data_IF_429950775323
#
_entry.id   IF_429950775323
#
_cell.length_a   1.000
_cell.length_b   1.000
_cell.length_c   1.000
_cell.angle_alpha   90.00
_cell.angle_beta   90.00
_cell.angle_gamma   90.00
#
_symmetry.space_group_name_H-M   'P 1'
#
loop_
_entity.id
_entity.type
_entity.pdbx_description
1 polymer ?
#
# COMPACT_ATOMS: atom_id res chain seq x y z
N UNK A 1 4.52 9.56 6.59
CA UNK A 1 4.10 9.17 5.16
C UNK A 1 2.45 8.83 4.99
N UNK A 2 2.16 10.12 4.12
CA UNK A 2 0.72 10.19 3.79
C UNK A 2 0.09 10.65 2.98
N UNK A 3 -0.96 11.35 2.61
CA UNK A 3 -1.20 11.51 1.51
C UNK A 3 -1.29 12.94 0.83
N UNK A 4 -0.21 13.53 1.32
CA UNK A 4 0.77 14.67 0.54
C UNK A 4 2.18 13.60 -0.30
N UNK A 5 2.04 12.82 0.70
CA UNK A 5 3.55 11.45 -0.16
C UNK A 5 2.98 10.81 -0.94
N UNK A 6 1.99 10.00 -1.37
CA UNK A 6 1.31 9.50 -2.15
C UNK A 6 1.19 10.82 -3.34
N UNK A 7 0.99 11.67 -3.55
CA UNK A 7 0.48 12.67 -4.19
C UNK A 7 1.55 12.87 -4.98
N UNK A 8 2.57 13.54 -4.22
CA UNK A 8 3.52 14.30 -4.40
C UNK A 8 5.04 13.16 -5.17
N UNK A 9 4.69 11.97 -5.26
CA UNK A 9 5.50 11.18 -5.57
C UNK A 9 5.35 10.72 -7.13
N UNK A 10 3.60 10.34 -6.95
CA UNK A 10 2.46 10.02 -8.46
C UNK A 10 3.07 11.43 -9.58
N UNK A 11 3.09 12.73 -8.65
CA UNK A 11 2.72 13.86 -9.35
C UNK A 11 4.65 13.51 -10.51
N UNK A 12 5.48 13.10 -9.13
CA UNK A 12 7.16 13.15 -9.72
C UNK A 12 7.22 11.65 -10.93
N UNK A 13 6.66 11.03 -10.45
CA UNK A 13 7.31 9.41 -10.92
C UNK A 13 6.33 9.31 -12.22
N UNK A 14 5.01 9.56 -12.50
CA UNK A 14 4.20 9.39 -13.36
C UNK A 14 3.53 10.49 -14.26
N UNK A 15 3.85 12.30 -13.74
CA UNK A 15 3.38 13.12 -14.47
C UNK A 15 1.94 13.46 -14.12
N UNK A 16 1.45 12.53 -13.55
CA UNK A 16 -0.05 13.24 -12.86
C UNK A 16 0.20 14.54 -12.54
N UNK A 17 -0.87 15.39 -12.25
CA UNK A 17 -1.14 16.98 -12.01
C UNK A 17 -2.68 16.87 -11.17
N UNK A 18 -3.20 15.83 -10.61
CA UNK A 18 -4.58 15.80 -9.89
C UNK A 18 -4.37 14.35 -8.56
N UNK A 19 -5.25 14.45 -7.81
CA UNK A 19 -5.51 13.11 -7.33
C UNK A 19 -6.35 11.87 -7.38
N UNK A 20 -7.30 12.42 -8.10
CA UNK A 20 -8.23 11.72 -9.27
C UNK A 20 -7.46 11.13 -10.30
N UNK A 21 -6.69 11.98 -11.08
CA UNK A 21 -6.02 11.19 -12.03
C UNK A 21 -4.88 9.92 -11.50
N UNK A 22 -4.04 10.28 -9.90
CA UNK A 22 -3.43 9.61 -9.83
C UNK A 22 -4.03 8.67 -9.37
N UNK A 23 -5.02 8.51 -8.22
CA UNK A 23 -6.00 7.10 -8.07
C UNK A 23 -6.46 6.50 -9.33
N UNK A 24 -6.36 7.20 -10.37
CA UNK A 24 -7.20 6.40 -11.74
C UNK A 24 -5.92 5.81 -12.14
N UNK A 25 -5.09 6.29 -12.40
CA UNK A 25 -3.39 5.09 -12.93
C UNK A 25 -3.65 4.19 -11.70
N UNK A 26 -3.59 4.88 -10.30
CA UNK A 26 -3.27 3.45 -9.67
C UNK A 26 -4.10 2.30 -9.59
N UNK A 27 -5.42 2.50 -10.20
CA UNK A 27 -6.34 1.77 -10.02
C UNK A 27 -6.06 0.45 -11.39
N UNK A 28 -5.40 1.34 -12.42
CA UNK A 28 -5.40 -0.06 -13.89
C UNK A 28 -3.74 -0.63 -13.57
N UNK A 29 -2.62 -0.25 -12.80
CA UNK A 29 -1.47 -0.59 -12.64
C UNK A 29 -1.43 -2.41 -11.87
N UNK A 30 -0.63 -2.35 -11.98
CA UNK A 30 0.08 -3.78 -11.03
C UNK A 30 1.51 -3.47 -10.60
N UNK A 31 1.40 -3.08 -8.91
CA UNK A 31 2.36 -2.91 -8.10
C UNK A 31 3.77 -4.41 -8.07
N UNK A 32 3.56 -5.46 -8.58
CA UNK A 32 3.85 -6.58 -8.42
C UNK A 32 5.76 -6.57 -9.68
N UNK A 33 5.22 -5.31 -10.36
CA UNK A 33 6.40 -5.11 -11.42
C UNK A 33 7.15 -4.21 -10.77
N UNK A 34 6.72 -3.63 -9.56
CA UNK A 34 7.68 -1.90 -9.32
C UNK A 34 8.37 -2.63 -7.78
N UNK A 35 7.64 -3.52 -6.65
CA UNK A 35 7.78 -3.80 -5.56
C UNK A 35 8.38 -4.98 -5.86
N UNK A 36 9.30 -5.54 -5.30
CA UNK A 36 10.06 -7.03 -4.70
C UNK A 36 9.57 -7.58 -3.50
N UNK A 37 8.97 -8.72 -4.28
CA UNK A 37 8.12 -9.88 -2.86
C UNK A 37 8.71 -10.84 -2.07
N UNK A 38 8.29 -11.46 -1.20
CA UNK A 38 8.84 -12.21 -0.43
C UNK A 38 9.18 -13.53 -1.29
N UNK A 39 8.50 -13.91 -3.20
CA UNK A 39 9.23 -15.03 -3.19
C UNK A 39 10.15 -14.33 -4.53
N UNK A 40 10.33 -13.46 -4.45
CA UNK A 40 11.37 -12.87 -5.59
C UNK A 40 13.19 -13.04 -4.60
N UNK A 41 12.69 -12.89 -3.46
CA UNK A 41 14.13 -13.23 -2.22
C UNK A 41 14.10 -14.61 -1.88
N UNK A 42 12.98 -15.68 -1.84
CA UNK A 42 12.67 -17.10 -1.05
C UNK A 42 12.55 -18.07 -2.12
N UNK A 43 12.11 -17.51 -3.46
CA UNK A 43 11.48 -18.56 -4.34
C UNK A 43 10.11 -19.36 -4.05
N UNK A 44 9.40 -18.76 -2.99
CA UNK A 44 8.16 -19.01 -2.64
C UNK A 44 7.96 -18.34 -1.17
N UNK A 45 7.13 -19.14 -0.12
CA UNK A 45 6.40 -18.36 0.87
C UNK A 45 8.10 -18.52 1.59
N UNK A 46 8.46 -17.66 2.92
CA UNK A 46 9.20 -17.80 3.94
C UNK A 46 8.27 -18.00 5.30
N UNK A 47 8.51 -19.58 4.85
CA UNK A 47 7.15 -20.14 6.00
C UNK A 47 7.51 -20.05 7.71
N UNK A 48 8.91 -19.83 7.65
CA UNK A 48 9.74 -19.79 8.88
C UNK A 48 8.64 -18.54 9.86
N UNK A 49 8.19 -17.54 9.51
CA UNK A 49 7.63 -16.79 10.11
C UNK A 49 5.99 -16.47 9.19
N UNK A 50 5.45 -17.44 8.78
CA UNK A 50 4.68 -17.36 8.07
C UNK A 50 3.88 -16.20 6.60
N UNK A 51 5.53 -15.83 6.51
CA UNK A 51 5.17 -15.09 5.73
C UNK A 51 4.75 -15.56 3.81
N UNK A 52 3.57 -14.85 3.23
CA UNK A 52 3.58 -15.09 2.31
C UNK A 52 4.37 -15.01 1.01
N UNK A 53 4.46 -16.28 0.12
CA UNK A 53 5.59 -15.29 -1.34
C UNK A 53 5.29 -14.01 -2.25
N UNK A 54 3.82 -13.37 -2.06
CA UNK A 54 2.90 -12.67 -2.66
C UNK A 54 3.10 -11.29 -1.89
N UNK A 55 3.84 -11.41 -0.80
CA UNK A 55 3.40 -10.11 0.57
C UNK A 55 4.20 -9.71 -0.39
N UNK A 56 4.89 -8.20 0.11
CA UNK A 56 6.04 -7.38 -0.54
C UNK A 56 6.91 -7.22 0.80
N UNK A 57 8.10 -8.08 -0.05
CA UNK A 57 9.26 -7.60 1.01
C UNK A 57 10.21 -6.52 1.09
N UNK A 58 10.35 -5.76 -0.22
CA UNK A 58 10.68 -4.39 -0.51
C UNK A 58 9.89 -3.60 -1.29
N UNK A 59 9.53 -2.27 -0.50
CA UNK A 59 8.76 -0.97 -1.89
C UNK A 59 9.78 -0.97 -2.67
N UNK A 60 9.48 -0.75 -4.06
CA UNK A 60 10.24 -0.30 -5.24
C UNK A 60 11.20 -0.98 -5.15
N UNK A 61 11.85 -2.38 -4.30
CA UNK A 61 12.49 -2.93 -4.63
C UNK A 61 13.59 -3.35 -6.01
N UNK A 62 12.46 -3.24 -7.06
CA UNK A 62 12.47 -4.01 -8.49
C UNK A 62 13.14 -2.85 -9.41
N UNK A 63 13.31 -1.75 -8.69
CA UNK A 63 13.54 0.06 -9.68
C UNK A 63 15.31 0.02 -9.57
N UNK A 64 15.65 -1.10 -8.55
CA UNK A 64 17.02 -0.87 -8.45
C UNK A 64 17.53 -1.47 -10.03
N UNK A 65 16.77 -2.20 -10.84
CA UNK A 65 17.22 -3.03 -12.07
C UNK A 65 17.12 -1.56 -13.32
N UNK A 66 18.04 -1.29 -14.16
CA UNK A 66 17.96 -0.68 -15.41
C UNK A 66 16.77 -1.04 -16.52
N UNK A 67 17.18 -2.20 -16.41
CA UNK A 67 16.08 -3.20 -17.18
C UNK A 67 14.76 -3.43 -16.74
N UNK A 68 14.75 -3.36 -15.41
CA UNK A 68 13.28 -3.24 -14.85
C UNK A 68 12.51 -1.98 -14.89
N UNK A 69 13.29 -0.88 -14.56
CA UNK A 69 13.13 0.27 -15.04
C UNK A 69 12.35 1.05 -16.54
N UNK A 70 13.10 0.57 -17.23
CA UNK A 70 12.67 0.56 -18.81
C UNK A 70 11.42 0.00 -18.95
N UNK A 71 10.62 -1.20 -17.70
CA UNK A 71 10.08 -1.83 -18.45
C UNK A 71 8.55 -1.16 -17.74
N UNK A 72 8.83 -0.60 -16.54
CA UNK A 72 7.11 -0.49 -15.95
C UNK A 72 6.29 0.79 -16.49
N UNK A 73 5.14 0.67 -16.47
CA UNK A 73 4.36 1.53 -16.74
C UNK A 73 4.13 3.30 -15.47
N UNK A 74 3.81 3.87 -15.99
CA UNK A 74 3.11 4.93 -14.93
C UNK A 74 2.07 4.51 -14.09
N UNK A 75 0.77 3.68 -14.53
CA UNK A 75 0.40 2.71 -13.59
C UNK A 75 0.39 1.97 -13.18
N UNK A 76 1.86 1.41 -13.05
CA UNK A 76 2.00 0.59 -12.27
C UNK A 76 3.18 0.95 -11.25
N UNK A 77 3.59 2.50 -11.30
CA UNK A 77 4.54 3.34 -10.18
C UNK A 77 3.40 3.75 -9.63
N UNK A 78 2.04 4.43 -10.06
CA UNK A 78 1.72 4.70 -9.28
C UNK A 78 0.48 3.41 -8.28
N UNK A 79 0.34 2.37 -8.21
CA UNK A 79 -0.67 1.64 -7.87
C UNK A 79 1.00 1.04 -6.79
N UNK A 80 2.18 0.78 -6.83
CA UNK A 80 3.15 0.88 -5.96
C UNK A 80 3.51 1.88 -5.28
N UNK A 81 3.36 3.17 -5.54
CA UNK A 81 3.06 4.28 -4.62
C UNK A 81 1.69 4.22 -3.34
N UNK A 82 0.93 3.88 -4.07
CA UNK A 82 -0.17 4.14 -2.73
C UNK A 82 -0.34 2.83 -2.43
N UNK A 83 -0.01 1.85 -2.35
CA UNK A 83 0.15 0.65 -1.66
C UNK A 83 1.72 0.40 -0.89
N UNK A 84 2.38 0.98 -1.13
CA UNK A 84 3.39 1.55 -0.24
C UNK A 84 3.30 2.13 0.80
N UNK A 85 2.33 3.37 0.63
CA UNK A 85 2.14 4.26 1.89
C UNK A 85 1.05 3.87 2.40
N UNK A 86 0.04 3.55 1.66
CA UNK A 86 -0.92 2.20 2.29
C UNK A 86 -0.78 1.54 4.02
N UNK A 87 0.10 0.56 2.98
CA UNK A 87 0.96 -0.21 4.27
C UNK A 87 1.40 0.03 5.28
N UNK A 88 2.40 1.00 4.85
CA UNK A 88 3.02 1.71 6.34
C UNK A 88 1.76 2.67 6.80
N UNK A 89 0.65 2.84 6.79
CA UNK A 89 -0.42 3.39 7.58
C UNK A 89 -0.67 2.48 8.23
N UNK A 90 -1.35 1.46 7.57
CA UNK A 90 -1.76 0.13 8.38
C UNK A 90 -0.86 -0.14 9.46
N UNK A 91 0.38 -0.20 8.97
CA UNK A 91 1.36 -1.16 9.84
C UNK A 91 1.44 -0.51 11.17
N UNK A 92 1.70 1.20 11.01
CA UNK A 92 1.70 1.89 11.93
C UNK A 92 0.41 2.02 12.76
N UNK A 93 -0.66 1.90 12.21
CA UNK A 93 -2.14 1.98 13.02
C UNK A 93 -2.11 0.92 13.76
N UNK A 94 -1.49 -0.60 13.53
CA UNK A 94 -2.07 -1.42 14.08
C UNK A 94 -0.80 -1.64 15.47
N UNK A 95 0.47 -1.16 15.27
CA UNK A 95 1.18 -1.52 16.31
C UNK A 95 0.73 -0.25 17.40
N UNK A 96 0.51 0.88 17.13
CA UNK A 96 -0.35 1.89 18.46
C UNK A 96 -1.29 1.02 18.96
N UNK A 97 -2.13 0.56 18.13
CA UNK A 97 -3.63 -0.60 17.89
C UNK A 97 -3.48 -1.16 19.07
N UNK A 98 -2.31 -2.37 19.08
CA UNK A 98 -2.06 -2.89 19.62
C UNK A 98 -1.52 -2.62 20.86
N UNK A 99 -0.25 -1.68 20.94
CA UNK A 99 0.28 -0.90 22.09
C UNK A 99 -0.80 -0.48 23.19
N UNK A 100 -2.04 -0.01 22.73
CA UNK A 100 -3.14 1.04 23.54
C UNK A 100 -4.01 -0.20 24.33
N UNK A 101 -3.96 -1.06 23.38
CA UNK A 101 -4.79 -1.97 23.44
C UNK A 101 -6.13 -2.17 22.83
N UNK A 102 -6.32 -1.77 21.95
CA UNK A 102 -7.48 -0.52 20.88
C UNK A 102 -7.63 -1.94 19.85
N UNK A 103 -9.04 -1.79 19.88
CA UNK A 103 -9.30 -3.43 18.69
C UNK A 103 -10.14 -2.65 17.42
N UNK A 104 -10.61 -1.33 17.29
CA UNK A 104 -11.55 -0.75 16.41
C UNK A 104 -10.38 0.52 16.03
N UNK A 105 -9.97 0.57 15.48
CA UNK A 105 -9.29 1.56 14.56
C UNK A 105 -10.26 1.95 12.81
N UNK A 106 -10.48 3.54 13.64
CA UNK A 106 -11.29 4.55 12.67
C UNK A 106 -9.88 5.31 11.33
N UNK A 107 -10.05 4.76 10.41
CA UNK A 107 -9.40 5.58 9.16
C UNK A 107 -10.14 6.68 8.72
N UNK A 108 -9.52 7.93 8.65
CA UNK A 108 -10.18 9.27 8.31
C UNK A 108 -9.33 10.56 7.05
N UNK A 109 -10.01 10.67 7.00
CA UNK A 109 -8.80 11.81 5.52
C UNK A 109 -9.13 11.74 4.18
N UNK A 110 -9.00 13.12 3.94
CA UNK A 110 -9.08 13.39 2.43
C UNK A 110 -7.93 12.22 0.97
N UNK A 111 -7.36 11.51 2.01
CA UNK A 111 -6.66 10.28 1.74
C UNK A 111 -7.05 9.24 1.06
N UNK A 112 -8.28 8.73 1.54
CA UNK A 112 -9.37 7.99 1.35
C UNK A 112 -10.62 7.69 0.60
N UNK A 113 -10.69 9.32 0.11
CA UNK A 113 -11.66 10.13 -0.50
C UNK A 113 -11.34 9.25 -2.02
N UNK A 114 -12.35 8.58 -2.48
CA UNK A 114 -12.86 8.12 -4.00
C UNK A 114 -11.34 6.72 -3.72
N UNK A 115 -10.98 6.25 -2.89
CA UNK A 115 -9.74 5.41 -2.81
C UNK A 115 -10.03 3.99 -2.24
N UNK A 116 -10.58 3.55 -3.03
CA UNK A 116 -11.14 2.06 -2.31
C UNK A 116 -10.50 1.16 -2.41
N UNK A 117 -9.41 1.35 -3.16
CA UNK A 117 -8.04 0.50 -2.98
C UNK A 117 -7.32 0.26 -1.91
N UNK A 118 -6.98 1.73 -0.96
CA UNK A 118 -6.55 1.97 0.11
C UNK A 118 -7.64 1.79 1.29
N UNK A 119 -8.63 1.78 1.24
CA UNK A 119 -9.48 1.28 2.25
C UNK A 119 -9.71 -0.13 2.40
N UNK A 120 -9.60 -1.11 1.00
CA UNK A 120 -9.20 -2.25 1.23
C UNK A 120 -8.16 -2.83 2.20
N UNK A 121 -7.08 -2.31 1.48
CA UNK A 121 -5.76 -2.48 1.53
C UNK A 121 -5.37 -2.43 3.12
N UNK A 122 -6.08 -1.15 3.46
CA UNK A 122 -6.35 -1.13 5.14
C UNK A 122 -6.89 -2.00 6.42
N UNK A 123 -8.03 -2.27 5.68
CA UNK A 123 -8.98 -3.37 6.16
C UNK A 123 -8.13 -4.95 5.96
N UNK A 124 -7.39 -5.60 5.44
CA UNK A 124 -6.49 -6.38 4.95
C UNK A 124 -5.25 -6.41 5.92
N UNK A 125 -5.01 -5.03 5.77
CA UNK A 125 -3.50 -5.30 6.86
C UNK A 125 -3.94 -5.28 8.19
N UNK A 126 -4.88 -4.65 8.55
CA UNK A 126 -5.77 -4.71 10.15
C UNK A 126 -5.79 -6.22 10.23
N UNK A 127 -6.92 -6.57 9.48
CA UNK A 127 -7.21 -8.27 9.87
C UNK A 127 -6.09 -9.56 10.07
N UNK A 128 -5.40 -9.26 8.46
CA UNK A 128 -4.10 -10.15 8.21
C UNK A 128 -3.17 -10.31 9.12
N UNK A 129 -2.78 -8.92 9.70
CA UNK A 129 -1.14 -8.95 10.60
C UNK A 129 -2.13 -9.32 12.45
N UNK A 130 -3.04 -9.12 12.50
CA UNK A 130 -3.80 -9.45 14.07
C UNK A 130 -4.35 -10.36 14.15
N UNK A 131 -4.33 -10.90 13.33
CA UNK A 131 -5.36 -12.64 13.00
C UNK A 131 -6.57 -12.12 13.01
N UNK A 132 -7.49 -11.02 12.86
CA UNK A 132 -8.72 -10.48 12.67
C UNK A 132 -8.75 -10.25 13.99
N UNK A 133 -8.26 -9.59 14.89
CA UNK A 133 -8.47 -8.86 16.42
C UNK A 133 -8.72 -7.54 16.04
N UNK A 134 -7.84 -6.58 15.15
CA UNK A 134 -8.46 -5.43 14.92
C UNK A 134 -9.24 -5.32 13.94
N UNK A 135 -9.78 -3.95 13.62
CA UNK A 135 -10.93 -4.19 12.72
C UNK A 135 -10.78 -2.39 12.31
N UNK A 136 -10.43 -2.49 10.75
CA UNK A 136 -11.12 -1.28 10.32
C UNK A 136 -11.91 -0.62 10.11
N UNK A 137 -12.11 0.64 10.43
CA UNK A 137 -13.45 1.58 10.36
C UNK A 137 -13.76 2.60 9.48
N UNK A 138 -14.47 2.89 8.55
CA UNK A 138 -14.32 3.58 7.52
C UNK A 138 -16.11 4.67 7.75
N UNK A 139 -15.81 6.24 7.46
CA UNK A 139 -16.25 7.31 7.63
C UNK A 139 -17.14 8.00 6.59
N UNK A 140 -18.61 7.59 6.08
CA UNK A 140 -18.88 8.33 5.15
C UNK A 140 -18.50 9.81 4.87
N UNK A 141 -18.43 10.54 6.07
CA UNK A 141 -18.22 11.56 6.05
C UNK A 141 -16.13 11.84 6.06
N UNK A 142 -15.43 11.50 5.92
CA UNK A 142 -13.90 11.13 6.04
C UNK A 142 -13.15 12.89 6.21
N UNK A 143 -13.49 13.67 5.61
CA UNK A 143 -13.00 14.49 5.52
C UNK A 143 -13.24 15.87 4.81
#
# INVERSE_FOLDING_TARGET
>A
LGGGTFLGLCCLLTGCSSFEEAIALAASGDNTTVDKLVRDIYGGDYARFGLPGDLVASSFGQMCSAERRAKVSRADLARATVVTITNNIGSIARLCASNEGIERVVFCGNFLRVNPLSMKLLSYAMSYWSRGALKALFLEHEG
#
